data_IF_787892422290
#
_entry.id   IF_787892422290
#
_cell.length_a   1.000
_cell.length_b   1.000
_cell.length_c   1.000
_cell.angle_alpha   90.00
_cell.angle_beta   90.00
_cell.angle_gamma   90.00
#
_symmetry.space_group_name_H-M   'P 1'
#
loop_
_entity.id
_entity.type
_entity.pdbx_description
1 polymer ?
#
# COMPACT_ATOMS: atom_id res chain seq x y z
N UNK A 1 2.64 -22.89 -9.24
CA UNK A 1 3.78 -22.63 -8.76
C UNK A 1 4.32 -21.72 -9.81
N UNK A 2 4.44 -21.85 -11.18
CA UNK A 2 4.80 -21.04 -12.75
C UNK A 2 3.78 -19.27 -12.07
N UNK A 3 2.46 -19.62 -12.06
CA UNK A 3 2.23 -17.99 -11.68
C UNK A 3 2.97 -17.11 -10.77
N UNK A 4 3.26 -18.03 -10.16
CA UNK A 4 3.94 -17.59 -8.47
C UNK A 4 5.22 -16.23 -9.28
N UNK A 5 6.38 -17.65 -10.15
CA UNK A 5 7.40 -16.96 -10.82
C UNK A 5 7.87 -15.63 -12.00
N UNK A 6 5.94 -15.92 -12.25
CA UNK A 6 5.51 -14.70 -13.20
C UNK A 6 5.35 -13.36 -12.52
N UNK A 7 4.44 -13.51 -11.53
CA UNK A 7 4.44 -12.37 -10.09
C UNK A 7 5.85 -12.12 -9.70
N UNK A 8 6.73 -12.64 -9.43
CA UNK A 8 7.98 -12.18 -8.97
C UNK A 8 8.21 -11.60 -10.13
N UNK A 9 8.85 -12.33 -11.52
CA UNK A 9 9.73 -11.47 -12.56
C UNK A 9 8.67 -10.10 -12.29
N UNK A 10 7.59 -10.06 -12.66
CA UNK A 10 6.81 -8.72 -13.30
C UNK A 10 7.17 -7.72 -11.54
N UNK A 11 7.51 -8.12 -10.53
CA UNK A 11 7.68 -7.32 -9.21
C UNK A 11 9.22 -6.92 -9.70
N UNK A 12 10.06 -7.84 -9.94
CA UNK A 12 11.38 -7.36 -9.85
C UNK A 12 11.75 -6.62 -10.92
N UNK A 13 11.07 -6.36 -12.03
CA UNK A 13 11.22 -5.78 -13.65
C UNK A 13 10.69 -4.20 -12.69
N UNK A 14 9.06 -4.13 -12.15
CA UNK A 14 8.71 -3.03 -11.89
C UNK A 14 9.32 -2.27 -10.64
N UNK A 15 10.36 -2.94 -9.82
CA UNK A 15 10.76 -2.56 -8.49
C UNK A 15 12.01 -1.18 -9.04
N UNK A 16 12.75 -2.01 -10.38
CA UNK A 16 14.15 -0.51 -10.59
C UNK A 16 13.23 0.27 -11.11
N UNK A 17 12.04 1.14 -11.15
CA UNK A 17 11.58 2.48 -11.47
C UNK A 17 10.84 2.64 -10.26
N UNK A 18 10.22 1.66 -9.82
CA UNK A 18 9.03 2.26 -8.30
C UNK A 18 9.52 2.39 -7.36
N UNK A 19 11.42 2.18 -7.10
CA UNK A 19 11.92 2.33 -5.86
C UNK A 19 12.54 3.70 -6.14
N UNK A 20 12.47 4.39 -6.89
CA UNK A 20 12.79 5.20 -7.95
C UNK A 20 11.97 6.62 -7.29
N UNK A 21 10.47 6.47 -7.38
CA UNK A 21 9.49 7.02 -7.68
C UNK A 21 9.82 7.75 -6.17
N UNK A 22 9.41 9.25 -6.26
CA UNK A 22 9.34 10.14 -5.17
C UNK A 22 8.48 9.43 -4.10
N UNK A 23 8.32 10.28 -2.80
CA UNK A 23 6.94 9.90 -2.07
C UNK A 23 6.07 10.64 -2.38
N UNK A 24 6.11 11.86 -3.07
CA UNK A 24 4.72 12.36 -3.67
C UNK A 24 4.39 11.33 -5.14
N UNK A 25 4.95 10.66 -5.89
CA UNK A 25 4.54 9.95 -6.73
C UNK A 25 3.92 8.66 -5.79
N UNK A 26 4.67 8.06 -4.93
CA UNK A 26 3.92 7.06 -4.34
C UNK A 26 2.82 7.35 -3.36
N UNK A 27 2.66 8.68 -2.97
CA UNK A 27 0.97 9.02 -2.25
C UNK A 27 0.43 9.22 -3.04
N UNK A 28 0.44 9.83 -4.53
CA UNK A 28 -0.56 10.18 -5.35
C UNK A 28 -1.19 8.42 -5.81
N UNK A 29 -0.27 7.99 -5.54
CA UNK A 29 -0.93 6.78 -6.44
C UNK A 29 -1.80 5.77 -5.29
N UNK A 30 -1.53 6.05 -4.09
CA UNK A 30 -2.27 5.87 -2.97
C UNK A 30 -3.59 6.29 -2.72
N UNK A 31 -3.94 7.63 -3.10
CA UNK A 31 -4.56 8.26 -2.83
C UNK A 31 -5.58 8.18 -4.21
N UNK A 32 -4.96 7.41 -5.41
CA UNK A 32 -6.20 7.27 -6.75
C UNK A 32 -6.62 6.10 -6.55
N UNK A 33 -5.95 5.01 -5.52
CA UNK A 33 -6.38 4.13 -5.31
C UNK A 33 -7.44 3.95 -4.49
N UNK A 34 -7.88 4.76 -3.48
CA UNK A 34 -8.90 5.23 -2.50
C UNK A 34 -9.60 6.10 -3.20
N UNK A 35 -9.72 6.82 -4.06
CA UNK A 35 -10.82 7.30 -4.83
C UNK A 35 -11.03 6.03 -5.83
N UNK A 36 -10.40 5.50 -6.30
CA UNK A 36 -11.28 4.49 -7.23
C UNK A 36 -12.43 3.17 -6.71
N UNK A 37 -11.50 3.10 -4.94
CA UNK A 37 -12.63 2.13 -4.49
C UNK A 37 -13.30 2.78 -3.68
N UNK A 38 -13.72 4.12 -3.74
CA UNK A 38 -14.47 4.95 -3.08
C UNK A 38 -15.45 5.22 -4.46
N UNK A 39 -15.17 5.07 -5.77
CA UNK A 39 -16.01 5.61 -6.37
C UNK A 39 -16.75 4.44 -6.66
N UNK A 40 -16.23 2.96 -6.44
CA UNK A 40 -17.33 1.84 -7.32
C UNK A 40 -17.93 1.18 -5.49
N UNK A 41 -17.87 1.58 -4.44
CA UNK A 41 -17.81 1.34 -3.37
C UNK A 41 -18.87 0.22 -3.18
N UNK A 42 -19.95 0.46 -3.64
CA UNK A 42 -21.23 -0.40 -3.26
C UNK A 42 -21.32 -1.27 -4.21
N UNK A 43 -20.55 -0.74 -5.57
CA UNK A 43 -20.34 -2.30 -6.48
C UNK A 43 -19.48 -3.38 -5.44
N UNK A 44 -18.03 -2.84 -5.20
CA UNK A 44 -17.19 -3.55 -3.91
C UNK A 44 -17.98 -4.65 -2.95
N UNK A 45 -19.05 -3.41 -2.01
CA UNK A 45 -19.28 -4.00 -1.26
C UNK A 45 -20.14 -4.78 -1.30
N UNK A 46 -21.13 -5.26 -2.60
CA UNK A 46 -22.00 -6.23 -2.95
C UNK A 46 -21.04 -7.28 -3.49
N UNK A 47 -19.92 -7.35 -4.35
CA UNK A 47 -19.19 -8.34 -4.54
C UNK A 47 -18.55 -9.17 -3.05
N UNK A 48 -17.97 -8.33 -2.23
CA UNK A 48 -17.19 -9.03 -0.86
C UNK A 48 -18.17 -9.48 -0.20
N UNK A 49 -19.47 -9.23 -0.13
CA UNK A 49 -21.17 -9.69 0.59
C UNK A 49 -20.70 -11.20 0.00
N UNK A 50 -20.89 -10.90 -1.80
CA UNK A 50 -21.08 -12.34 -2.21
C UNK A 50 -20.24 -13.48 -1.88
N UNK A 51 -18.39 -12.69 -2.06
CA UNK A 51 -17.97 -14.12 -1.77
C UNK A 51 -17.52 -14.04 -0.25
N UNK A 52 -17.68 -13.39 0.80
CA UNK A 52 -17.12 -13.39 1.99
C UNK A 52 -18.88 -13.85 2.59
N UNK A 53 -19.35 -13.71 2.33
CA UNK A 53 -21.00 -13.92 2.93
C UNK A 53 -21.21 -13.32 4.00
N UNK A 54 -20.62 -12.03 4.44
CA UNK A 54 -21.02 -10.94 5.14
C UNK A 54 -22.03 -10.11 4.86
N UNK A 55 -23.05 -9.61 5.99
CA UNK A 55 -23.95 -9.06 5.56
C UNK A 55 -23.93 -7.85 4.78
N UNK A 56 -24.12 -7.52 3.96
CA UNK A 56 -23.88 -6.03 2.96
C UNK A 56 -23.59 -4.53 3.81
N UNK A 57 -24.42 -4.46 4.71
CA UNK A 57 -24.53 -3.54 5.78
C UNK A 57 -23.09 -2.82 6.16
N UNK A 58 -21.81 -4.50 6.59
CA UNK A 58 -21.07 -4.17 6.94
C UNK A 58 -19.72 -3.75 5.99
N UNK A 59 -20.07 -4.81 4.80
CA UNK A 59 -19.24 -4.31 3.85
C UNK A 59 -19.21 -2.62 3.12
N UNK A 60 -20.66 -2.80 3.07
CA UNK A 60 -20.85 -1.18 2.98
C UNK A 60 -20.29 -0.08 4.30
N UNK A 61 -20.20 0.13 5.55
CA UNK A 61 -20.22 0.49 6.79
C UNK A 61 -18.94 0.75 7.09
N UNK A 62 -18.10 -0.36 6.93
CA UNK A 62 -17.01 -0.94 7.42
C UNK A 62 -16.16 -1.23 6.82
N UNK A 63 -15.80 -2.58 6.04
CA UNK A 63 -14.59 -3.00 5.35
C UNK A 63 -14.34 -2.12 4.26
N UNK A 64 -15.06 -1.51 3.58
CA UNK A 64 -14.84 -0.61 2.36
C UNK A 64 -14.45 0.32 2.96
N UNK A 65 -14.84 1.07 3.65
CA UNK A 65 -14.41 2.83 3.95
C UNK A 65 -13.46 2.44 4.63
N UNK A 66 -12.82 1.35 5.62
CA UNK A 66 -12.01 0.87 6.28
C UNK A 66 -10.52 1.16 5.40
N UNK A 67 -10.94 0.32 4.13
CA UNK A 67 -9.76 -0.19 3.23
C UNK A 67 -9.68 1.08 2.91
N UNK A 68 -10.70 1.93 2.52
CA UNK A 68 -10.42 3.48 1.82
C UNK A 68 -9.22 4.16 2.48
N UNK A 69 -10.32 4.26 3.82
CA UNK A 69 -9.43 5.14 4.74
C UNK A 69 -7.55 4.56 5.17
N UNK A 70 -7.74 3.58 4.72
CA UNK A 70 -6.16 2.58 5.28
C UNK A 70 -5.26 3.26 4.25
N UNK A 71 -6.00 2.94 2.83
CA UNK A 71 -4.85 3.69 1.86
C UNK A 71 -4.46 5.42 1.78
N UNK A 72 -5.55 5.84 1.72
CA UNK A 72 -5.33 7.60 2.79
C UNK A 72 -4.59 8.00 3.37
N UNK A 73 -4.59 6.79 4.62
CA UNK A 73 -3.61 7.24 5.55
C UNK A 73 -2.08 6.81 5.40
N UNK A 74 -2.24 5.61 4.58
CA UNK A 74 -0.61 5.60 3.76
C UNK A 74 -0.19 6.25 3.21
N UNK A 75 -1.10 6.90 2.42
CA UNK A 75 -0.68 7.94 1.53
C UNK A 75 0.42 9.33 2.21
N UNK A 76 -0.40 9.75 3.37
CA UNK A 76 0.49 10.69 4.62
C UNK A 76 1.35 9.98 4.67
N UNK A 77 1.35 8.66 5.48
CA UNK A 77 2.69 8.39 6.35
C UNK A 77 3.96 8.58 5.16
N UNK A 78 3.62 8.13 4.16
CA UNK A 78 5.01 8.12 3.19
C UNK A 78 5.38 9.51 2.90
N UNK A 79 4.60 10.55 3.08
CA UNK A 79 5.23 11.84 3.24
C UNK A 79 5.15 12.19 4.07
N UNK A 80 5.08 12.12 5.21
CA UNK A 80 5.55 12.14 6.63
C UNK A 80 7.01 11.34 6.99
N UNK A 81 7.30 10.37 6.26
CA UNK A 81 8.21 9.60 6.48
C UNK A 81 9.81 10.40 6.30
N UNK A 82 10.73 10.43 7.45
CA UNK A 82 11.33 11.39 7.52
C UNK A 82 12.57 10.14 7.70
N UNK A 83 13.94 10.61 7.34
CA UNK A 83 15.36 9.60 7.90
C UNK A 83 15.79 10.47 8.69
N UNK A 84 17.26 10.23 9.28
CA UNK A 84 17.71 10.55 10.47
C UNK A 84 19.43 11.33 9.81
N UNK A 85 19.83 11.95 10.91
CA UNK A 85 20.39 12.85 10.84
C UNK A 85 21.66 13.13 12.44
N UNK A 86 22.77 13.01 12.20
CA UNK A 86 23.61 12.21 13.38
C UNK A 86 24.86 12.92 13.23
N UNK A 87 25.28 14.11 14.05
CA UNK A 87 26.96 13.94 14.04
C UNK A 87 27.32 13.12 14.85
N UNK A 88 28.64 12.99 14.45
CA UNK A 88 29.20 11.30 15.08
C UNK A 88 30.33 12.33 15.92
N UNK A 89 30.62 13.42 15.12
CA UNK A 89 32.05 14.44 15.68
C UNK A 89 32.51 15.33 14.45
N UNK A 90 33.49 16.16 15.02
CA UNK A 90 33.61 17.11 14.54
C UNK A 90 33.66 17.67 13.19
N UNK A 91 34.16 16.41 12.24
CA UNK A 91 34.25 16.21 10.70
C UNK A 91 33.36 15.25 9.95
N UNK A 92 32.14 14.55 10.97
CA UNK A 92 31.46 13.49 10.60
C UNK A 92 30.31 13.46 10.87
N UNK A 93 29.65 13.44 9.74
CA UNK A 93 28.13 13.56 10.23
C UNK A 93 27.46 11.93 9.16
N UNK A 94 26.64 11.23 9.87
CA UNK A 94 25.65 9.98 9.24
C UNK A 94 24.66 10.77 8.99
N UNK A 95 24.13 10.11 8.13
CA UNK A 95 22.63 10.27 6.93
C UNK A 95 22.07 8.79 7.33
N UNK A 96 20.93 8.74 7.47
CA UNK A 96 19.97 7.50 7.98
C UNK A 96 19.25 7.68 6.42
N UNK A 97 19.30 6.40 5.64
CA UNK A 97 18.46 6.58 4.51
C UNK A 97 17.30 5.43 5.21
N UNK A 98 15.75 5.41 4.94
CA UNK A 98 14.89 4.02 4.93
C UNK A 98 14.66 3.64 3.73
N UNK A 99 15.38 2.62 3.30
CA UNK A 99 14.96 2.22 1.60
C UNK A 99 13.92 1.40 1.90
N UNK A 100 13.20 1.28 0.59
CA UNK A 100 12.52 -0.31 0.20
C UNK A 100 13.15 -1.41 0.37
N UNK A 101 12.74 -2.45 0.93
CA UNK A 101 13.43 -3.98 0.80
C UNK A 101 13.17 -4.40 -0.24
N UNK A 102 12.15 -4.79 -1.11
CA UNK A 102 12.26 -4.75 -2.65
C UNK A 102 10.92 -5.39 -2.52
N UNK A 103 10.70 -6.46 -3.27
CA UNK A 103 9.98 -7.27 -3.72
C UNK A 103 9.05 -8.09 -2.12
N UNK A 104 7.91 -7.88 -1.57
CA UNK A 104 7.82 -8.31 -0.34
C UNK A 104 6.18 -9.74 -1.23
N UNK A 105 6.31 -10.46 -0.30
CA UNK A 105 5.28 -11.45 -0.66
C UNK A 105 4.11 -11.33 0.51
N UNK A 106 3.36 -11.07 0.32
CA UNK A 106 1.84 -10.98 1.79
C UNK A 106 0.98 -12.44 1.78
N UNK A 107 0.45 -13.02 2.06
CA UNK A 107 -0.53 -13.83 2.19
C UNK A 107 -1.33 -13.08 3.40
N UNK A 108 -2.53 -13.12 2.90
CA UNK A 108 -4.06 -12.56 3.65
C UNK A 108 -5.03 -13.94 4.18
N UNK A 109 -5.64 -13.80 5.18
CA UNK A 109 -6.91 -14.66 6.01
C UNK A 109 -7.90 -14.12 4.79
N UNK A 110 -8.92 -15.10 5.10
CA UNK A 110 -10.51 -14.67 4.59
C UNK A 110 -11.14 -13.79 4.51
N UNK A 111 -11.17 -13.66 6.06
CA UNK A 111 -12.23 -12.94 7.10
C UNK A 111 -12.61 -11.72 6.63
N UNK A 112 -11.23 -10.77 6.06
CA UNK A 112 -11.04 -9.18 5.71
C UNK A 112 -10.66 -9.94 4.44
N UNK A 113 -10.36 -10.23 3.13
CA UNK A 113 -10.25 -10.05 2.07
C UNK A 113 -9.73 -8.51 1.46
#
# INVERSE_FOLDING_TARGET
SSDIELALDAAHKAKATWNKASPTVRSNILLKIADRLEANLEMLAVAETWDNGKAVRETLAADLPLAIDHFRYFAGCIRAQEGGISEIDEDTIAYHFHEPLGVVGQIIPWNFP
#
